data_IF_127694334884
#
_entry.id   IF_127694334884
#
_cell.length_a   1.000
_cell.length_b   1.000
_cell.length_c   1.000
_cell.angle_alpha   90.00
_cell.angle_beta   90.00
_cell.angle_gamma   90.00
#
_symmetry.space_group_name_H-M   'P 1'
#
loop_
_entity.id
_entity.type
_entity.pdbx_description
1 polymer ?
#
# COMPACT_ATOMS: atom_id res chain seq x y z
N UNK A 1 -6.39 -8.29 5.18
CA UNK A 1 -6.95 -9.46 4.46
C UNK A 1 -6.51 -10.54 4.71
N UNK A 2 -7.03 -11.58 3.85
CA UNK A 2 -6.72 -12.81 4.58
C UNK A 2 -6.30 -14.00 3.22
N UNK A 3 -5.34 -14.82 3.06
CA UNK A 3 -5.09 -15.37 2.29
C UNK A 3 -6.35 -15.88 1.46
N UNK A 4 -6.13 -16.13 0.51
CA UNK A 4 -7.44 -16.45 -0.47
C UNK A 4 -7.90 -18.32 -0.24
N UNK A 5 -7.01 -18.76 -0.28
CA UNK A 5 -7.31 -20.27 0.04
C UNK A 5 -8.01 -20.69 1.41
N UNK A 6 -7.19 -19.74 2.36
CA UNK A 6 -7.79 -19.77 3.72
C UNK A 6 -9.48 -19.69 3.51
N UNK A 7 -9.67 -18.29 3.29
CA UNK A 7 -11.00 -18.28 3.24
C UNK A 7 -11.87 -19.17 2.45
N UNK A 8 -11.44 -19.76 1.30
CA UNK A 8 -12.17 -20.17 0.39
C UNK A 8 -11.92 -22.07 1.38
N UNK A 9 -11.05 -22.52 2.29
CA UNK A 9 -11.33 -23.60 2.84
C UNK A 9 -12.52 -23.41 4.49
N UNK A 10 -13.04 -21.92 4.86
CA UNK A 10 -14.36 -21.85 5.21
C UNK A 10 -15.59 -22.28 4.47
N UNK A 11 -15.53 -22.51 3.75
CA UNK A 11 -16.67 -23.49 2.67
C UNK A 11 -16.07 -25.18 2.65
N UNK A 12 -16.68 -25.82 3.26
CA UNK A 12 -17.13 -27.78 3.23
C UNK A 12 -17.09 -27.95 2.15
N UNK A 13 -15.79 -29.38 1.76
CA UNK A 13 -15.51 -29.59 0.80
C UNK A 13 -15.90 -29.18 -0.56
N UNK A 14 -15.54 -28.09 -0.87
CA UNK A 14 -14.84 -27.07 -1.79
C UNK A 14 -13.65 -27.60 -2.43
N UNK A 15 -13.67 -27.25 -3.79
CA UNK A 15 -12.33 -28.17 -4.45
C UNK A 15 -11.38 -26.54 -4.75
N UNK A 16 -11.03 -26.54 -4.16
CA UNK A 16 -9.59 -25.07 -3.76
C UNK A 16 -9.26 -24.46 -5.18
N UNK A 17 -8.57 -24.94 -6.08
CA UNK A 17 -8.35 -24.30 -7.33
C UNK A 17 -9.45 -24.05 -7.90
N UNK A 18 -10.57 -24.74 -8.18
CA UNK A 18 -11.84 -23.95 -8.82
C UNK A 18 -12.90 -22.94 -8.12
N UNK A 19 -12.44 -22.91 -7.38
CA UNK A 19 -13.41 -22.00 -6.35
C UNK A 19 -12.08 -20.79 -6.70
N UNK A 20 -11.21 -20.60 -6.64
CA UNK A 20 -10.19 -19.59 -6.48
C UNK A 20 -10.52 -18.88 -7.79
N UNK A 21 -10.56 -19.80 -8.73
CA UNK A 21 -10.26 -19.59 -10.06
C UNK A 21 -11.75 -18.60 -10.66
N UNK A 22 -12.81 -19.35 -9.96
CA UNK A 22 -14.04 -18.58 -9.92
C UNK A 22 -14.55 -17.59 -9.00
N UNK A 23 -13.71 -17.39 -8.22
CA UNK A 23 -13.90 -15.96 -7.58
C UNK A 23 -12.96 -14.98 -8.13
N UNK A 24 -11.50 -15.32 -8.58
CA UNK A 24 -11.07 -14.37 -9.07
C UNK A 24 -11.88 -13.93 -10.55
N UNK A 25 -12.18 -14.90 -11.41
CA UNK A 25 -13.45 -14.12 -12.44
C UNK A 25 -14.18 -13.40 -12.20
N UNK A 26 -15.02 -13.77 -11.28
CA UNK A 26 -16.56 -13.16 -10.50
C UNK A 26 -16.06 -11.81 -10.21
N UNK A 27 -15.03 -11.57 -9.65
CA UNK A 27 -14.00 -10.13 -8.96
C UNK A 27 -14.07 -9.48 -10.27
N UNK A 28 -13.49 -10.09 -11.25
CA UNK A 28 -12.63 -8.84 -12.48
C UNK A 28 -14.08 -8.76 -13.73
N UNK A 29 -15.27 -9.47 -13.69
CA UNK A 29 -16.13 -9.81 -14.51
C UNK A 29 -17.48 -8.22 -13.75
N UNK A 30 -17.00 -8.41 -12.49
CA UNK A 30 -18.27 -7.09 -11.49
C UNK A 30 -19.35 -7.44 -11.72
N UNK A 31 -19.76 -9.36 -11.96
CA UNK A 31 -21.10 -10.11 -11.94
C UNK A 31 -21.09 -11.22 -11.65
N UNK A 32 -21.03 -11.26 -10.29
CA UNK A 32 -21.18 -12.50 -9.64
C UNK A 32 -22.52 -12.49 -9.81
N UNK A 33 -22.90 -14.20 -10.13
CA UNK A 33 -24.62 -13.89 -10.65
C UNK A 33 -25.71 -13.13 -9.91
N UNK A 34 -25.45 -13.16 -8.98
CA UNK A 34 -26.87 -12.25 -7.80
C UNK A 34 -26.00 -10.93 -7.45
N UNK A 35 -24.76 -10.47 -7.58
CA UNK A 35 -24.96 -9.45 -6.49
C UNK A 35 -24.06 -8.56 -7.53
N UNK A 36 -24.45 -7.53 -7.84
CA UNK A 36 -22.90 -6.14 -8.80
C UNK A 36 -22.31 -6.00 -7.64
N UNK A 37 -21.21 -6.11 -7.99
CA UNK A 37 -20.12 -5.27 -7.22
C UNK A 37 -19.46 -3.44 -8.16
N UNK A 38 -19.48 -2.89 -7.14
CA UNK A 38 -19.03 -1.26 -7.39
C UNK A 38 -17.67 -1.51 -7.81
N UNK A 39 -17.14 -0.31 -8.38
CA UNK A 39 -15.40 -0.52 -9.13
C UNK A 39 -14.32 -0.53 -7.50
N UNK A 40 -15.06 0.13 -6.65
CA UNK A 40 -14.01 0.27 -5.62
C UNK A 40 -14.37 -1.09 -4.84
N UNK A 41 -15.94 -1.92 -4.95
CA UNK A 41 -16.10 -3.01 -4.05
C UNK A 41 -14.82 -4.15 -4.87
N UNK A 42 -14.61 -4.16 -6.21
CA UNK A 42 -14.19 -5.05 -6.81
C UNK A 42 -12.44 -4.82 -6.63
N UNK A 43 -11.67 -3.20 -6.54
CA UNK A 43 -10.45 -3.27 -6.22
C UNK A 43 -10.10 -3.99 -5.02
N UNK A 44 -11.02 -3.70 -3.70
CA UNK A 44 -10.96 -3.87 -2.24
C UNK A 44 -11.65 -5.49 -2.11
N UNK A 45 -11.92 -6.40 -3.25
CA UNK A 45 -12.53 -7.82 -2.59
C UNK A 45 -11.30 -8.69 -2.82
N UNK A 46 -10.17 -8.62 -4.06
CA UNK A 46 -9.23 -9.55 -4.32
C UNK A 46 -8.16 -8.85 -5.32
N UNK A 47 -6.84 -9.32 -3.73
CA UNK A 47 -5.39 -8.80 -4.22
C UNK A 47 -4.71 -9.85 -5.06
N UNK A 48 -4.24 -9.94 -5.93
CA UNK A 48 -3.61 -10.40 -6.90
C UNK A 48 -2.20 -10.16 -6.32
N UNK A 49 -1.74 -10.74 -5.39
CA UNK A 49 -0.41 -10.94 -5.26
C UNK A 49 0.44 -12.16 -5.47
N UNK A 50 2.07 -12.29 -4.94
CA UNK A 50 2.61 -13.50 -5.07
C UNK A 50 1.55 -14.37 -4.00
N UNK A 51 1.41 -14.33 -3.04
CA UNK A 51 0.14 -14.45 -2.22
C UNK A 51 -1.09 -13.66 -2.30
N UNK A 52 -2.38 -14.57 -3.12
CA UNK A 52 -3.30 -14.06 -3.30
C UNK A 52 -4.28 -13.80 -2.02
N UNK A 53 -4.56 -12.54 -1.63
CA UNK A 53 -5.53 -12.32 -0.68
C UNK A 53 -6.70 -11.75 -0.88
N UNK A 54 -7.85 -12.23 0.00
CA UNK A 54 -8.97 -12.05 -0.15
C UNK A 54 -9.92 -11.09 1.07
N UNK A 55 -10.56 -10.44 1.01
CA UNK A 55 -11.44 -9.37 1.84
C UNK A 55 -12.63 -9.75 2.44
N UNK A 56 -12.82 -9.54 3.55
CA UNK A 56 -14.37 -9.94 3.72
C UNK A 56 -15.45 -9.47 2.31
N UNK A 57 -15.47 -8.62 1.76
CA UNK A 57 -16.02 -8.28 0.47
C UNK A 57 -16.08 -9.39 -0.52
N UNK A 58 -14.70 -9.74 -0.79
CA UNK A 58 -14.52 -10.92 -1.63
C UNK A 58 -15.37 -12.20 -0.86
N UNK A 59 -14.99 -12.68 0.06
CA UNK A 59 -15.83 -13.50 0.78
C UNK A 59 -17.30 -13.20 0.51
N UNK A 60 -18.08 -12.70 0.57
CA UNK A 60 -19.33 -12.14 0.29
C UNK A 60 -19.52 -12.56 -1.00
N UNK A 61 -18.55 -12.15 -2.07
CA UNK A 61 -18.79 -12.96 -3.29
C UNK A 61 -18.81 -14.48 -3.20
N UNK A 62 -17.73 -14.94 -2.77
CA UNK A 62 -17.61 -16.33 -2.76
C UNK A 62 -18.48 -16.96 -2.19
N UNK A 63 -19.39 -16.43 -1.10
CA UNK A 63 -20.92 -17.29 -0.34
C UNK A 63 -21.94 -17.66 -1.71
N UNK A 64 -22.14 -15.96 -2.19
CA UNK A 64 -23.07 -15.90 -4.06
C UNK A 64 -22.42 -17.00 -4.43
N UNK A 65 -21.67 -16.98 -4.92
CA UNK A 65 -20.99 -18.50 -5.55
C UNK A 65 -21.46 -19.48 -5.17
N UNK A 66 -21.16 -19.82 -4.02
CA UNK A 66 -21.54 -21.43 -3.33
C UNK A 66 -22.86 -21.37 -3.17
N UNK A 67 -23.89 -20.39 -2.75
CA UNK A 67 -25.45 -20.69 -2.49
C UNK A 67 -26.42 -20.75 -4.75
N UNK A 68 -25.14 -20.03 -5.28
CA UNK A 68 -25.58 -20.31 -6.56
C UNK A 68 -25.54 -21.71 -6.81
N UNK A 69 -24.89 -22.12 -6.70
CA UNK A 69 -24.35 -23.65 -7.58
C UNK A 69 -22.68 -23.60 -8.21
N UNK A 70 -22.22 -22.44 -8.17
CA UNK A 70 -21.39 -22.26 -9.18
C UNK A 70 -19.86 -22.50 -8.96
N UNK A 71 -19.79 -23.19 -7.49
CA UNK A 71 -18.54 -23.56 -7.27
C UNK A 71 -18.61 -25.27 -7.48
N UNK A 72 -17.47 -26.11 -7.27
CA UNK A 72 -16.91 -27.44 -7.71
C UNK A 72 -17.25 -27.90 -6.37
N UNK A 73 -18.13 -29.01 -5.74
CA UNK A 73 -18.18 -29.52 -4.08
C UNK A 73 -17.71 -30.64 -4.58
N UNK A 74 -16.84 -31.50 -3.34
CA UNK A 74 -16.47 -32.75 -3.44
C UNK A 74 -17.77 -34.06 -3.00
N UNK A 75 -18.75 -32.91 -2.48
CA UNK A 75 -20.22 -33.60 -1.97
C UNK A 75 -20.87 -32.47 -1.64
N UNK A 76 -22.27 -32.80 -1.58
CA UNK A 76 -23.73 -32.11 -1.77
C UNK A 76 -23.20 -30.72 -0.75
N UNK A 77 -23.48 -29.72 -1.24
CA UNK A 77 -23.54 -28.56 -0.43
C UNK A 77 -24.56 -28.34 0.74
N UNK A 78 -23.71 -28.43 1.88
CA UNK A 78 -24.22 -27.73 3.22
C UNK A 78 -24.95 -26.01 3.05
N UNK A 79 -26.05 -25.99 3.27
CA UNK A 79 -26.75 -24.04 3.19
C UNK A 79 -25.72 -23.51 4.04
N UNK A 80 -25.53 -23.87 5.28
CA UNK A 80 -25.03 -23.11 6.22
C UNK A 80 -23.36 -23.15 6.18
N UNK A 81 -22.73 -21.92 6.16
CA UNK A 81 -21.38 -21.79 5.95
C UNK A 81 -21.44 -20.67 6.58
N UNK A 82 -21.06 -21.25 8.25
CA UNK A 82 -20.73 -19.95 9.51
C UNK A 82 -19.37 -19.35 9.88
N UNK A 83 -18.54 -19.90 9.49
CA UNK A 83 -16.80 -19.52 9.17
C UNK A 83 -17.07 -18.61 8.10
N UNK A 84 -17.62 -18.59 7.21
CA UNK A 84 -17.30 -17.95 6.08
C UNK A 84 -18.59 -16.50 6.54
N UNK A 85 -19.26 -16.83 6.86
CA UNK A 85 -20.51 -15.42 7.61
C UNK A 85 -19.75 -15.10 8.60
N UNK A 86 -19.23 -15.41 9.64
CA UNK A 86 -17.96 -14.65 10.54
C UNK A 86 -17.02 -13.55 9.51
N UNK A 87 -16.27 -14.08 8.89
CA UNK A 87 -15.37 -13.74 8.47
C UNK A 87 -16.62 -12.51 7.32
N UNK A 88 -17.20 -12.95 7.09
CA UNK A 88 -18.30 -11.70 5.97
C UNK A 88 -18.25 -10.55 7.15
N UNK A 89 -18.91 -11.10 8.32
CA UNK A 89 -19.60 -9.87 9.47
C UNK A 89 -18.30 -9.20 9.59
N UNK A 90 -16.85 -9.16 9.45
CA UNK A 90 -16.12 -7.98 9.43
C UNK A 90 -15.63 -6.77 8.56
N UNK A 91 -16.79 -7.06 7.63
CA UNK A 91 -16.82 -5.94 6.10
C UNK A 91 -16.94 -4.54 6.87
N UNK A 92 -17.72 -4.08 7.85
CA UNK A 92 -17.20 -2.99 8.22
C UNK A 92 -16.37 -2.34 8.77
N UNK A 93 -15.88 -3.11 9.64
CA UNK A 93 -14.46 -2.91 10.40
C UNK A 93 -13.30 -2.56 8.95
N UNK A 94 -13.38 -3.37 7.92
CA UNK A 94 -12.46 -3.61 7.06
C UNK A 94 -12.49 -2.42 6.45
N UNK A 95 -13.92 -1.60 6.13
CA UNK A 95 -13.91 -0.55 5.25
C UNK A 95 -13.36 0.72 6.11
N UNK A 96 -14.04 0.82 7.54
CA UNK A 96 -13.37 1.69 8.19
C UNK A 96 -12.19 1.52 8.54
N UNK A 97 -11.19 0.88 8.14
CA UNK A 97 -9.64 0.87 8.08
C UNK A 97 -9.12 1.14 6.76
N UNK A 98 -9.55 0.35 5.75
CA UNK A 98 -9.20 1.22 3.99
C UNK A 98 -9.79 2.80 4.26
N UNK A 99 -10.43 3.17 4.59
CA UNK A 99 -11.29 4.56 4.89
C UNK A 99 -10.01 5.92 5.48
N UNK A 100 -10.24 4.81 6.63
CA UNK A 100 -9.05 5.28 7.77
C UNK A 100 -7.47 5.70 7.00
N UNK A 101 -7.12 4.71 6.14
CA UNK A 101 -5.64 4.74 5.79
C UNK A 101 -5.81 5.79 4.86
N UNK A 102 -6.94 5.32 3.88
CA UNK A 102 -6.75 6.63 2.19
C UNK A 102 -6.94 8.15 3.40
N UNK A 103 -7.53 8.49 3.88
CA UNK A 103 -7.53 10.18 4.26
C UNK A 103 -6.29 9.88 5.00
N UNK A 104 -5.86 9.32 5.66
CA UNK A 104 -4.18 9.82 5.95
C UNK A 104 -3.15 9.58 5.37
N UNK A 105 -3.36 9.28 4.20
CA UNK A 105 -2.40 8.88 2.95
C UNK A 105 -2.53 10.41 2.34
N UNK A 106 -4.27 10.39 2.09
CA UNK A 106 -4.07 11.89 1.29
C UNK A 106 -3.93 13.35 2.63
N UNK A 107 -3.94 13.37 4.12
CA UNK A 107 -3.90 13.88 4.62
C UNK A 107 -1.83 14.47 4.22
N UNK A 108 -1.46 13.34 4.34
CA UNK A 108 0.20 13.54 4.65
C UNK A 108 0.40 13.87 2.94
N UNK A 109 0.33 13.43 1.91
CA UNK A 109 -0.16 14.51 0.35
C UNK A 109 -0.05 15.47 0.43
N UNK A 110 -1.43 16.35 0.74
CA UNK A 110 -1.57 17.38 1.37
C UNK A 110 -0.39 18.85 1.95
N UNK A 111 -0.37 17.77 3.30
CA UNK A 111 0.89 18.72 3.95
C UNK A 111 2.11 18.68 3.23
N UNK A 112 2.66 17.58 2.54
CA UNK A 112 3.81 18.00 1.73
C UNK A 112 3.36 18.83 0.47
N UNK A 113 2.32 19.20 0.49
CA UNK A 113 2.01 19.92 -1.25
C UNK A 113 1.83 20.94 -0.37
N UNK A 114 1.72 21.67 0.91
CA UNK A 114 1.57 22.66 1.90
C UNK A 114 3.02 23.01 1.99
N UNK A 115 4.43 21.92 2.45
CA UNK A 115 5.45 22.18 2.47
C UNK A 115 6.30 22.46 1.48
N UNK A 116 5.97 21.93 0.03
CA UNK A 116 6.35 22.66 -1.18
C UNK A 116 6.22 23.88 -1.43
N UNK A 117 5.33 24.38 -1.34
CA UNK A 117 4.63 25.69 -1.75
C UNK A 117 5.13 26.38 -0.43
N UNK A 118 5.46 26.25 0.34
CA UNK A 118 6.16 27.13 2.05
C UNK A 118 7.02 26.72 2.59
N UNK A 119 8.24 26.14 2.41
CA UNK A 119 9.20 25.64 3.16
C UNK A 119 8.97 25.76 4.76
N UNK A 120 8.72 27.12 5.10
CA UNK A 120 8.80 27.70 6.53
C UNK A 120 7.21 27.32 7.23
N UNK A 121 6.88 27.20 6.62
CA UNK A 121 5.45 26.37 7.22
C UNK A 121 5.68 24.98 7.77
N UNK A 122 6.58 24.29 7.49
CA UNK A 122 7.09 22.68 8.07
C UNK A 122 7.41 23.18 9.49
N UNK A 123 7.60 21.75 10.07
CA UNK A 123 7.80 21.82 11.88
C UNK A 123 8.94 21.21 11.54
N UNK A 124 10.30 21.04 12.67
CA UNK A 124 11.56 20.25 12.30
C UNK A 124 11.24 19.06 12.87
N UNK A 125 10.14 18.43 13.06
CA UNK A 125 9.89 17.15 13.26
C UNK A 125 9.79 16.17 12.43
N UNK A 126 9.12 17.08 11.35
CA UNK A 126 8.63 16.54 9.81
C UNK A 126 9.94 16.78 8.72
N UNK A 127 10.95 16.51 8.99
CA UNK A 127 12.20 16.63 8.33
C UNK A 127 12.78 15.78 8.23
N UNK A 128 12.76 15.08 6.93
CA UNK A 128 13.01 13.51 6.61
C UNK A 128 13.81 14.30 5.31
N UNK A 129 14.96 13.03 5.01
CA UNK A 129 15.65 13.33 3.39
C UNK A 129 14.54 13.44 2.45
N UNK A 130 13.62 12.46 2.17
CA UNK A 130 12.46 12.55 1.10
C UNK A 130 11.86 13.99 1.29
N UNK A 131 11.64 14.44 2.54
CA UNK A 131 10.97 15.84 2.41
C UNK A 131 12.25 16.56 1.58
N UNK A 132 13.20 17.34 1.93
CA UNK A 132 14.16 17.87 1.96
C UNK A 132 14.32 17.49 0.45
N UNK A 133 14.67 16.38 -0.43
CA UNK A 133 14.43 15.83 -1.81
C UNK A 133 13.62 16.83 -2.25
N UNK A 134 12.61 16.50 -2.22
CA UNK A 134 11.06 17.05 -3.00
C UNK A 134 10.72 18.49 -2.77
N UNK A 135 11.05 19.37 -1.33
CA UNK A 135 11.65 20.91 -1.86
C UNK A 135 12.66 21.01 -2.50
N UNK A 136 13.72 20.82 -2.25
CA UNK A 136 14.94 21.07 -3.09
C UNK A 136 14.48 20.95 -4.73
N UNK A 137 14.16 19.74 -5.13
CA UNK A 137 13.80 19.22 -6.62
C UNK A 137 12.54 20.39 -7.42
N UNK A 138 11.33 20.80 -6.32
CA UNK A 138 10.34 21.75 -6.46
C UNK A 138 11.26 23.19 -6.76
N UNK A 139 11.99 23.55 -5.61
CA UNK A 139 12.42 24.96 -5.66
C UNK A 139 13.47 25.15 -6.21
N UNK A 140 14.21 24.67 -6.75
CA UNK A 140 15.91 24.39 -7.42
C UNK A 140 16.15 23.09 -8.24
N UNK A 141 15.25 22.13 -9.12
CA UNK A 141 15.36 21.86 -9.87
C UNK A 141 15.82 20.15 -9.95
N UNK A 142 15.97 19.33 -10.14
CA UNK A 142 16.33 17.83 -10.21
C UNK A 142 17.69 17.50 -9.77
N UNK A 143 18.36 18.41 -10.24
CA UNK A 143 20.37 17.84 -10.00
C UNK A 143 20.72 19.46 -9.39
N UNK A 144 20.22 19.79 -8.57
CA UNK A 144 20.31 20.78 -7.77
C UNK A 144 21.25 20.49 -6.72
N UNK A 145 22.51 20.66 -5.95
CA UNK A 145 22.55 20.47 -4.94
C UNK A 145 22.73 21.90 -3.89
N UNK A 146 23.26 21.82 -3.04
CA UNK A 146 23.73 22.86 -1.95
C UNK A 146 23.09 23.01 -0.43
N UNK A 147 22.61 24.17 0.15
CA UNK A 147 21.59 24.14 0.96
C UNK A 147 20.20 24.67 1.20
N UNK A 148 19.65 24.83 1.54
CA UNK A 148 18.04 25.12 1.85
C UNK A 148 17.23 25.53 3.15
N UNK A 149 16.67 26.06 3.60
CA UNK A 149 15.89 26.53 4.43
C UNK A 149 15.12 26.35 4.95
N UNK A 150 14.64 24.92 5.41
CA UNK A 150 13.15 24.42 5.84
C UNK A 150 12.80 24.33 6.86
N UNK A 151 11.37 25.05 7.70
CA UNK A 151 11.08 24.60 8.71
C UNK A 151 12.57 25.98 9.49
N UNK A 152 12.78 26.67 9.15
CA UNK A 152 13.68 27.68 10.47
C UNK A 152 14.77 26.92 10.62
N UNK A 153 15.50 25.67 9.54
CA UNK A 153 16.59 24.66 10.09
C UNK A 153 17.22 24.66 8.67
N UNK A 154 18.58 25.05 8.49
CA UNK A 154 19.37 24.57 7.41
C UNK A 154 19.56 23.01 6.95
N UNK A 155 18.38 22.68 5.54
CA UNK A 155 19.30 21.67 4.66
C UNK A 155 20.00 21.45 4.28
N UNK A 156 20.20 20.51 3.73
CA UNK A 156 21.36 19.69 2.69
C UNK A 156 20.96 19.09 1.80
N UNK A 157 21.95 18.98 0.99
CA UNK A 157 21.72 18.04 -0.90
C UNK A 157 22.94 18.05 -1.10
N UNK A 158 23.57 16.85 -0.99
CA UNK A 158 25.13 16.78 -1.41
C UNK A 158 25.23 15.85 -2.28
N UNK A 159 25.97 15.56 -2.97
CA UNK A 159 26.68 14.20 -3.97
C UNK A 159 27.48 13.62 -2.88
N UNK A 160 27.19 12.21 -2.74
CA UNK A 160 28.40 11.44 -2.37
C UNK A 160 28.81 10.49 -3.18
N UNK A 161 29.70 10.96 -3.25
CA UNK A 161 31.32 10.34 -4.50
C UNK A 161 31.14 8.49 -3.75
N UNK A 162 31.47 7.77 -4.61
CA UNK A 162 31.59 6.39 -4.68
C UNK A 162 32.66 6.22 -4.23
N UNK A 163 33.24 5.39 -2.95
CA UNK A 163 34.18 5.53 -2.02
C UNK A 163 35.41 4.33 -3.48
N UNK A 164 36.64 4.69 -3.49
CA UNK A 164 37.59 4.40 -4.33
C UNK A 164 37.82 3.07 -3.85
N UNK A 165 37.35 2.10 -5.25
CA UNK A 165 37.38 0.93 -5.36
C UNK A 165 38.90 0.71 -6.61
N UNK A 166 39.57 -0.06 -5.96
CA UNK A 166 41.09 -0.66 -7.00
C UNK A 166 40.46 -1.91 -8.20
N UNK A 167 39.50 -1.69 -7.80
CA UNK A 167 38.85 -2.68 -9.48
C UNK A 167 37.53 -2.27 -10.23
N UNK A 168 38.46 -2.12 -11.15
CA UNK A 168 37.57 -1.81 -12.51
C UNK A 168 36.39 -2.36 -13.08
N UNK A 169 35.85 -3.06 -12.35
CA UNK A 169 34.94 -4.19 -12.79
C UNK A 169 33.52 -4.12 -11.76
N UNK A 170 33.33 -2.85 -10.61
CA UNK A 170 32.04 -2.37 -10.07
C UNK A 170 32.61 -0.99 -9.17
N UNK A 171 32.33 -0.03 -10.41
CA UNK A 171 31.77 1.21 -10.05
C UNK A 171 30.90 1.40 -9.38
N UNK A 172 30.91 1.67 -8.35
CA UNK A 172 29.19 1.94 -7.43
C UNK A 172 28.95 3.71 -7.93
N UNK A 173 27.69 4.00 -8.06
CA UNK A 173 27.36 5.43 -8.80
C UNK A 173 27.31 6.37 -7.73
N UNK A 174 27.60 7.61 -7.85
CA UNK A 174 26.80 8.58 -7.26
C UNK A 174 26.05 8.73 -7.00
N UNK A 175 26.01 8.74 -4.95
CA UNK A 175 24.36 8.81 -4.65
C UNK A 175 24.49 9.91 -4.37
N UNK A 176 22.58 10.72 -4.27
CA UNK A 176 22.63 11.86 -3.62
C UNK A 176 22.27 11.56 -2.02
N UNK A 177 22.80 12.51 -1.02
CA UNK A 177 22.28 12.36 0.37
C UNK A 177 21.37 13.73 0.80
N UNK A 178 20.61 13.65 1.36
CA UNK A 178 19.84 14.48 2.22
C UNK A 178 19.72 14.45 3.81
N UNK A 179 20.63 15.30 4.25
CA UNK A 179 20.60 15.55 5.73
C UNK A 179 20.26 17.22 6.36
N UNK A 180 20.51 17.09 7.35
CA UNK A 180 20.43 18.67 8.53
C UNK A 180 21.21 18.71 9.72
N UNK A 181 21.29 19.80 10.50
CA UNK A 181 21.78 19.58 11.68
C UNK A 181 20.40 20.02 12.61
N UNK A 182 19.86 19.11 13.79
CA UNK A 182 19.39 19.31 14.74
C UNK A 182 19.86 20.88 15.81
N UNK A 183 18.46 20.41 16.44
CA UNK A 183 19.12 21.82 17.27
C UNK A 183 19.91 22.05 18.50
N UNK A 184 20.73 20.53 18.83
CA UNK A 184 21.58 19.69 19.36
C UNK A 184 23.06 20.20 18.42
N UNK A 185 22.95 20.27 17.03
CA UNK A 185 23.79 20.56 16.26
C UNK A 185 24.20 18.98 15.45
N UNK A 186 23.35 18.40 16.31
CA UNK A 186 23.92 16.82 15.63
C UNK A 186 22.93 16.52 14.19
N UNK A 187 23.95 15.96 13.19
CA UNK A 187 23.40 15.42 11.79
C UNK A 187 22.90 14.48 11.66
N UNK A 188 21.52 14.62 11.05
CA UNK A 188 20.25 13.69 10.62
C UNK A 188 20.16 13.58 9.47
N UNK A 189 19.24 12.46 8.97
CA UNK A 189 19.02 12.48 7.70
C UNK A 189 20.26 10.94 7.32
N UNK A 190 20.27 11.33 5.73
CA UNK A 190 21.25 10.15 5.04
C UNK A 190 22.27 9.89 5.55
N UNK A 191 23.26 9.12 5.76
CA UNK A 191 25.00 8.91 6.21
C UNK A 191 25.73 9.58 5.23
N UNK A 192 26.93 9.94 5.67
CA UNK A 192 28.22 10.51 4.56
C UNK A 192 28.07 9.26 3.62
#
# INVERSE_FOLDING_TARGET
MTPALSVIDLIPHVHRTPALAALRRAVVEGRPAVLPLSDEDRDLAFHDASVQLTSPIGARVLKALYLGGHLKLKKPGLKPVPALDAYIATEPVFRADVARILAAEEAKRLRLDQIIADPDCARPDELSPFLINKVFTARLGHDAFGELTIAGVTCYRTLVPPPATDDDRQRAEARMSAWWLDAAGNRQGDPA
#
